data_IF_728989169445
#
_entry.id   IF_728989169445
#
_cell.length_a   1.000
_cell.length_b   1.000
_cell.length_c   1.000
_cell.angle_alpha   90.00
_cell.angle_beta   90.00
_cell.angle_gamma   90.00
#
_symmetry.space_group_name_H-M   'P 1'
#
loop_
_entity.id
_entity.type
_entity.pdbx_description
1 polymer ?
#
# COMPACT_ATOMS: atom_id res chain seq x y z
N UNK A 1 -32.14 44.42 -13.59
CA UNK A 1 -31.88 45.65 -12.66
C UNK A 1 -32.13 45.33 -11.26
N UNK A 2 -31.47 44.56 -10.78
CA UNK A 2 -31.50 43.70 -9.05
C UNK A 2 -30.25 43.63 -8.32
N UNK A 3 -29.95 44.90 -6.99
CA UNK A 3 -29.00 44.92 -6.40
C UNK A 3 -27.47 44.41 -6.15
N UNK A 4 -26.51 45.08 -6.35
CA UNK A 4 -25.56 44.59 -5.81
C UNK A 4 -25.29 44.74 -4.18
N UNK A 5 -25.03 44.33 -3.36
CA UNK A 5 -24.50 44.12 -2.40
C UNK A 5 -23.36 43.37 -1.84
N UNK A 6 -22.46 44.40 -1.71
CA UNK A 6 -20.87 44.33 -1.26
C UNK A 6 -21.07 43.98 0.58
N UNK A 7 -20.59 42.91 0.68
CA UNK A 7 -20.77 42.69 2.17
C UNK A 7 -18.79 42.40 2.76
N UNK A 8 -18.53 43.52 3.62
CA UNK A 8 -17.59 43.60 4.21
C UNK A 8 -16.95 42.96 5.20
N UNK A 9 -15.56 42.21 5.51
CA UNK A 9 -15.17 41.44 6.13
C UNK A 9 -13.76 42.55 7.20
N UNK A 10 -14.03 42.20 8.42
CA UNK A 10 -13.32 42.85 9.20
C UNK A 10 -11.77 42.53 9.46
N UNK A 11 -10.97 43.15 9.22
CA UNK A 11 -9.64 42.83 9.94
C UNK A 11 -9.14 42.44 11.01
N UNK A 12 -8.60 41.46 11.51
CA UNK A 12 -8.19 40.63 12.75
C UNK A 12 -6.95 40.73 12.86
N UNK A 13 -6.61 41.96 13.57
CA UNK A 13 -5.19 42.03 13.96
C UNK A 13 -4.83 41.00 15.05
N UNK A 14 -3.71 39.61 14.76
CA UNK A 14 -3.31 39.49 15.47
C UNK A 14 -2.06 39.22 16.18
N UNK A 15 -1.82 39.72 17.03
CA UNK A 15 -0.91 39.79 18.27
C UNK A 15 0.13 38.36 18.12
N UNK A 16 1.02 38.50 17.58
CA UNK A 16 2.03 37.46 18.20
C UNK A 16 2.60 37.29 18.87
N UNK A 17 2.77 36.98 19.99
CA UNK A 17 3.61 36.84 21.20
C UNK A 17 4.79 35.80 20.81
N UNK A 18 5.62 36.59 20.44
CA UNK A 18 6.99 35.75 20.61
C UNK A 18 7.78 35.36 22.28
N UNK A 19 7.27 33.77 22.53
CA UNK A 19 7.49 33.05 23.51
C UNK A 19 9.28 32.79 22.86
N UNK A 20 10.64 33.49 23.62
CA UNK A 20 11.77 33.22 23.69
C UNK A 20 12.11 32.53 24.66
N UNK A 21 12.05 30.60 24.32
CA UNK A 21 12.40 29.17 25.63
C UNK A 21 13.80 28.87 25.35
N UNK A 22 14.27 29.90 26.10
CA UNK A 22 15.69 29.20 26.16
C UNK A 22 15.76 27.32 26.29
N UNK A 23 16.33 26.91 24.87
CA UNK A 23 16.71 25.47 24.76
C UNK A 23 18.40 25.30 25.26
N UNK A 24 18.01 24.76 26.55
CA UNK A 24 19.22 23.92 27.25
C UNK A 24 19.70 22.45 26.21
N UNK A 25 20.71 22.75 25.96
CA UNK A 25 21.71 21.56 25.75
C UNK A 25 20.87 20.49 25.37
N UNK A 26 20.03 20.33 24.20
CA UNK A 26 19.88 19.33 23.14
C UNK A 26 20.73 18.59 22.39
N UNK A 27 21.42 17.52 22.89
CA UNK A 27 22.19 16.85 21.67
C UNK A 27 21.99 16.54 20.64
N UNK A 28 22.43 17.08 19.56
CA UNK A 28 22.51 16.19 18.45
C UNK A 28 21.78 15.27 18.35
N UNK A 29 20.89 14.44 17.65
CA UNK A 29 20.48 13.32 17.75
C UNK A 29 21.34 12.74 16.51
N UNK A 30 22.20 11.33 17.21
CA UNK A 30 22.92 11.08 15.72
C UNK A 30 22.29 10.80 14.44
N UNK A 31 23.23 11.52 13.58
CA UNK A 31 22.69 11.43 12.17
C UNK A 31 23.15 10.10 11.77
N UNK A 32 21.82 9.57 11.71
CA UNK A 32 21.60 8.47 10.68
C UNK A 32 21.41 8.72 9.56
N UNK A 33 22.01 9.00 8.77
CA UNK A 33 22.30 9.14 7.07
C UNK A 33 22.53 8.03 6.62
N UNK A 34 20.95 7.22 6.02
CA UNK A 34 21.16 6.47 5.24
C UNK A 34 21.40 7.16 3.87
N UNK A 35 22.50 7.14 2.97
CA UNK A 35 22.52 7.97 1.76
C UNK A 35 21.77 6.88 0.94
N UNK A 36 20.68 6.82 0.83
CA UNK A 36 20.23 6.32 -0.82
C UNK A 36 20.44 7.35 -1.89
N UNK A 37 21.21 6.62 -2.18
CA UNK A 37 21.67 6.95 -3.71
C UNK A 37 22.72 6.24 -4.48
N UNK A 38 22.82 4.50 -4.07
CA UNK A 38 23.13 3.38 -4.87
C UNK A 38 22.32 2.57 -5.28
N UNK A 39 22.14 2.82 -6.92
CA UNK A 39 21.09 1.70 -7.79
C UNK A 39 21.72 0.56 -7.42
N UNK A 40 22.19 -0.01 -6.13
CA UNK A 40 22.35 -1.40 -6.40
C UNK A 40 21.22 -2.15 -5.70
N UNK A 41 20.72 -2.85 -6.84
CA UNK A 41 19.72 -4.11 -6.23
C UNK A 41 19.48 -4.44 -4.73
N UNK A 42 19.16 -3.64 -4.03
CA UNK A 42 18.90 -3.51 -2.19
C UNK A 42 18.00 -4.84 -2.09
N UNK A 43 18.40 -5.75 -1.42
CA UNK A 43 18.11 -7.01 -0.53
C UNK A 43 16.42 -6.41 -0.20
N UNK A 44 15.39 -6.94 -0.25
CA UNK A 44 14.27 -6.02 0.02
C UNK A 44 14.17 -5.90 1.56
N UNK A 45 14.22 -5.13 2.38
CA UNK A 45 14.55 -4.82 3.55
C UNK A 45 13.77 -5.70 4.65
N UNK A 46 14.85 -6.61 5.45
CA UNK A 46 14.06 -7.06 6.32
C UNK A 46 13.88 -6.51 7.34
N UNK A 47 12.56 -5.92 7.78
CA UNK A 47 12.33 -5.61 8.84
C UNK A 47 12.75 -4.58 10.07
N UNK A 48 13.25 -3.69 9.42
CA UNK A 48 13.19 -2.58 10.79
C UNK A 48 11.87 -2.40 11.62
N UNK A 49 13.19 -2.77 12.83
CA UNK A 49 11.60 -2.44 14.26
C UNK A 49 11.11 -0.78 14.29
N UNK A 50 10.06 0.05 14.20
CA UNK A 50 9.45 1.26 14.08
C UNK A 50 9.95 2.21 13.25
N UNK A 51 10.66 1.75 12.35
CA UNK A 51 10.78 2.88 11.10
C UNK A 51 9.74 2.74 10.15
N UNK A 52 9.78 3.67 9.08
CA UNK A 52 8.74 4.04 8.38
C UNK A 52 9.74 2.88 7.27
N UNK A 53 9.21 2.57 6.13
CA UNK A 53 9.77 2.16 5.05
C UNK A 53 9.11 2.76 4.03
N UNK A 54 10.22 3.63 3.14
CA UNK A 54 10.03 4.26 2.07
C UNK A 54 10.89 4.04 0.85
N UNK A 55 10.36 4.27 -0.71
CA UNK A 55 11.37 3.88 -1.53
C UNK A 55 10.47 3.40 -3.03
N UNK A 56 11.58 3.19 -3.72
CA UNK A 56 11.16 2.85 -4.57
C UNK A 56 12.13 1.19 -5.15
N UNK A 57 11.39 0.09 -5.51
CA UNK A 57 12.35 -1.33 -5.61
C UNK A 57 11.84 -1.73 -6.66
N UNK A 58 12.84 -2.45 -7.75
CA UNK A 58 12.76 -3.27 -8.10
C UNK A 58 12.75 -4.78 -8.09
N UNK A 59 11.74 -5.28 -8.12
CA UNK A 59 12.18 -6.93 -7.96
C UNK A 59 12.26 -7.53 -8.93
N UNK A 60 13.00 -8.63 -9.18
CA UNK A 60 13.31 -9.58 -10.31
C UNK A 60 13.10 -11.12 -9.72
N UNK A 61 12.12 -11.85 -9.82
CA UNK A 61 11.65 -13.03 -9.46
C UNK A 61 12.64 -14.09 -10.06
N UNK A 62 13.92 -13.81 -10.99
CA UNK A 62 14.08 -14.83 -11.53
C UNK A 62 15.42 -14.99 -10.92
N UNK A 63 15.72 -13.91 -10.04
CA UNK A 63 16.94 -13.68 -9.33
C UNK A 63 16.48 -15.40 -7.85
N UNK A 64 17.65 -16.09 -7.55
CA UNK A 64 17.83 -17.01 -6.44
C UNK A 64 17.36 -16.24 -5.22
N UNK A 65 16.27 -16.48 -4.97
CA UNK A 65 16.08 -15.94 -3.56
C UNK A 65 17.19 -17.19 -2.07
N UNK A 66 17.55 -16.29 -1.46
CA UNK A 66 18.69 -16.57 -0.31
C UNK A 66 17.42 -17.49 0.58
N UNK A 67 17.72 -18.51 0.62
CA UNK A 67 17.01 -18.93 1.31
C UNK A 67 17.72 -18.61 2.88
N UNK A 68 16.39 -18.08 3.77
CA UNK A 68 17.30 -17.52 5.47
C UNK A 68 16.52 -19.17 5.58
N UNK A 69 17.95 -19.36 6.82
CA UNK A 69 17.29 -20.28 7.31
C UNK A 69 16.79 -20.59 8.47
N UNK A 70 14.98 -20.21 8.29
CA UNK A 70 14.42 -20.01 9.12
C UNK A 70 14.15 -21.09 10.37
N UNK A 71 15.08 -21.37 11.63
CA UNK A 71 14.91 -22.29 12.46
C UNK A 71 13.71 -22.19 13.09
N UNK A 72 13.17 -23.05 12.50
CA UNK A 72 12.08 -23.67 13.58
C UNK A 72 10.10 -23.18 13.33
N UNK A 73 9.70 -23.50 12.96
CA UNK A 73 8.00 -23.17 12.95
C UNK A 73 7.44 -24.49 12.01
N UNK A 74 6.04 -24.74 12.23
CA UNK A 74 5.09 -25.36 11.19
C UNK A 74 4.74 -25.29 10.49
N UNK A 75 5.13 -24.42 9.23
CA UNK A 75 4.91 -23.73 8.14
C UNK A 75 6.12 -24.39 7.35
N UNK A 76 6.29 -25.16 7.02
CA UNK A 76 7.53 -25.86 6.37
C UNK A 76 6.96 -25.80 4.55
N UNK A 77 6.19 -25.48 4.20
CA UNK A 77 5.88 -25.32 2.25
C UNK A 77 5.40 -24.39 1.74
N UNK A 78 5.36 -23.13 2.45
CA UNK A 78 5.29 -21.87 1.77
C UNK A 78 6.23 -20.77 1.03
N UNK A 79 6.71 -21.00 -0.01
CA UNK A 79 7.71 -20.13 -0.89
C UNK A 79 7.95 -19.70 0.25
N UNK A 80 9.16 -18.32 0.51
CA UNK A 80 9.54 -17.35 0.58
C UNK A 80 8.64 -16.42 -0.04
N UNK A 81 8.31 -15.14 0.40
CA UNK A 81 7.69 -13.93 -0.66
C UNK A 81 9.06 -13.21 -1.54
N UNK A 82 8.95 -12.80 -2.53
CA UNK A 82 10.07 -12.46 -3.31
C UNK A 82 10.58 -11.05 -2.69
N UNK A 83 9.19 -10.03 -2.02
CA UNK A 83 9.44 -8.92 -1.33
C UNK A 83 8.69 -9.11 0.32
N UNK A 84 9.45 -8.84 1.48
CA UNK A 84 8.53 -9.10 2.69
C UNK A 84 9.11 -7.62 3.06
N UNK A 85 7.81 -6.46 3.20
CA UNK A 85 7.96 -5.28 3.77
C UNK A 85 7.43 -5.27 5.37
N UNK A 86 8.06 -5.27 6.31
CA UNK A 86 7.62 -5.70 7.40
C UNK A 86 7.60 -4.25 8.35
N UNK A 87 6.34 -3.33 8.97
CA UNK A 87 6.99 -2.47 10.10
C UNK A 87 5.99 -2.82 10.89
N UNK A 88 6.08 -2.77 12.10
CA UNK A 88 5.37 -2.60 13.74
C UNK A 88 5.04 -1.68 14.38
N UNK A 89 5.42 -0.31 13.93
CA UNK A 89 5.04 1.34 14.27
C UNK A 89 5.63 1.70 12.84
N UNK A 90 4.88 2.70 11.96
CA UNK A 90 5.07 3.35 11.02
C UNK A 90 4.81 2.94 9.61
N UNK A 91 4.67 4.00 8.64
CA UNK A 91 4.09 3.39 7.38
C UNK A 91 4.88 2.96 6.70
N UNK A 92 4.42 2.13 5.39
CA UNK A 92 4.89 1.22 4.35
C UNK A 92 4.50 2.15 3.08
N UNK A 93 5.53 2.84 2.35
CA UNK A 93 5.10 3.78 0.86
C UNK A 93 6.15 3.37 0.22
N UNK A 94 5.42 2.11 -0.52
CA UNK A 94 6.40 1.95 -1.84
C UNK A 94 6.23 1.82 -2.82
N UNK A 95 7.15 2.18 -4.19
CA UNK A 95 7.27 2.21 -5.34
C UNK A 95 7.49 0.75 -5.73
N UNK A 96 7.14 -0.19 -6.59
CA UNK A 96 7.27 -1.92 -6.96
C UNK A 96 7.33 -1.70 -8.30
N UNK A 97 8.70 -2.20 -9.33
CA UNK A 97 8.24 -2.26 -10.09
C UNK A 97 8.66 -4.16 -10.14
N UNK A 98 7.76 -4.62 -11.11
CA UNK A 98 8.05 -5.74 -11.28
C UNK A 98 8.76 -6.56 -12.74
N UNK A 99 10.15 -6.75 -12.81
CA UNK A 99 10.99 -6.62 -13.79
C UNK A 99 11.34 -8.19 -14.00
N UNK A 100 11.72 -8.55 -15.16
CA UNK A 100 12.65 -9.62 -15.43
C UNK A 100 12.50 -10.20 -16.72
N UNK A 101 13.18 -10.79 -17.33
CA UNK A 101 12.67 -11.56 -18.72
C UNK A 101 13.09 -13.54 -19.01
N UNK A 102 12.93 -13.79 -17.39
CA UNK A 102 13.77 -15.07 -17.60
C UNK A 102 11.85 -16.14 -18.02
N UNK A 103 12.85 -17.21 -19.23
CA UNK A 103 11.43 -17.73 -19.84
C UNK A 103 10.88 -18.69 -18.97
N UNK A 104 11.02 -18.93 -17.58
CA UNK A 104 10.87 -20.00 -16.45
C UNK A 104 10.03 -18.90 -15.50
N UNK A 105 8.57 -19.04 -15.53
CA UNK A 105 7.49 -18.85 -14.88
C UNK A 105 7.44 -18.42 -13.21
N UNK A 106 8.22 -17.41 -13.18
CA UNK A 106 8.65 -16.59 -11.63
C UNK A 106 7.32 -15.96 -11.74
N UNK A 107 6.64 -16.24 -10.04
CA UNK A 107 5.76 -15.20 -9.39
C UNK A 107 6.44 -14.87 -8.74
N UNK A 108 5.92 -13.26 -8.84
CA UNK A 108 6.79 -12.27 -7.86
C UNK A 108 5.82 -12.25 -6.86
N UNK A 109 6.02 -12.52 -5.49
CA UNK A 109 4.90 -12.78 -4.54
C UNK A 109 5.86 -11.51 -3.35
N UNK A 110 4.73 -10.64 -2.98
CA UNK A 110 4.67 -9.17 -1.92
C UNK A 110 4.20 -8.95 -1.02
N UNK A 111 4.70 -9.18 0.32
CA UNK A 111 4.34 -9.14 1.43
C UNK A 111 4.01 -7.75 2.00
N UNK A 112 3.27 -6.94 2.43
CA UNK A 112 3.41 -6.03 3.37
C UNK A 112 2.52 -5.95 4.57
N UNK A 113 3.18 -5.79 5.49
CA UNK A 113 2.85 -5.89 7.03
C UNK A 113 3.08 -4.85 7.52
N UNK A 114 2.23 -3.75 8.23
CA UNK A 114 2.06 -3.18 9.69
C UNK A 114 1.23 -3.29 10.60
N UNK A 115 1.56 -3.44 11.87
CA UNK A 115 0.89 -3.22 13.06
C UNK A 115 0.21 -2.03 13.35
N UNK A 116 0.65 -0.85 13.17
CA UNK A 116 0.17 0.51 13.73
C UNK A 116 0.81 1.93 12.51
N UNK A 117 0.26 1.83 11.51
CA UNK A 117 0.84 2.66 10.16
C UNK A 117 0.02 2.56 8.86
N UNK A 118 0.12 3.16 8.47
CA UNK A 118 -0.83 3.22 6.66
C UNK A 118 0.33 2.61 5.64
N UNK A 119 -0.33 1.50 4.73
CA UNK A 119 0.20 1.02 3.69
C UNK A 119 -0.07 1.42 2.41
N UNK A 120 0.96 2.00 1.69
CA UNK A 120 0.59 2.84 0.29
C UNK A 120 1.90 1.79 -0.69
N UNK A 121 1.15 0.59 -1.55
CA UNK A 121 2.20 0.14 -2.55
C UNK A 121 1.67 0.85 -3.69
N UNK A 122 2.16 0.99 -4.46
CA UNK A 122 2.43 1.58 -5.97
C UNK A 122 2.87 0.68 -6.71
N UNK A 123 1.95 -0.39 -7.37
CA UNK A 123 2.83 -1.12 -8.25
C UNK A 123 3.03 -0.72 -9.68
N UNK A 124 3.87 0.29 -10.07
CA UNK A 124 3.97 0.80 -11.42
C UNK A 124 4.08 0.43 -12.68
N UNK A 125 4.49 -0.58 -12.27
CA UNK A 125 5.40 -1.40 -13.98
C UNK A 125 4.84 -3.49 -13.41
N UNK A 126 4.28 -4.11 -14.57
CA UNK A 126 4.43 -5.43 -14.18
C UNK A 126 4.82 -6.20 -15.65
N UNK A 127 5.60 -6.95 -15.88
CA UNK A 127 5.77 -7.55 -17.43
C UNK A 127 4.85 -8.64 -17.36
N UNK A 128 4.43 -8.37 -18.53
CA UNK A 128 2.97 -9.39 -19.31
C UNK A 128 3.01 -10.73 -19.00
N UNK A 129 4.07 -11.88 -18.83
CA UNK A 129 5.02 -13.01 -19.02
C UNK A 129 4.94 -12.93 -17.21
N UNK A 130 4.67 -12.48 -16.42
CA UNK A 130 4.50 -12.19 -14.86
C UNK A 130 3.09 -12.47 -14.04
N UNK A 131 2.91 -13.21 -13.44
CA UNK A 131 2.14 -12.69 -12.65
C UNK A 131 2.49 -12.02 -11.10
N UNK A 132 2.06 -11.49 -10.20
CA UNK A 132 2.37 -11.02 -9.20
C UNK A 132 1.07 -11.26 -8.12
N UNK A 133 1.20 -11.84 -6.48
CA UNK A 133 0.54 -11.80 -5.77
C UNK A 133 1.09 -10.65 -4.67
N UNK A 134 -0.07 -10.64 -4.10
CA UNK A 134 0.45 -9.13 -3.21
C UNK A 134 -0.77 -9.38 -1.77
N UNK A 135 0.06 -9.50 -0.91
CA UNK A 135 -0.68 -9.80 0.34
C UNK A 135 -0.15 -8.32 1.51
N UNK A 136 -0.96 -7.39 1.73
CA UNK A 136 -1.05 -6.73 2.84
C UNK A 136 -1.51 -7.34 3.75
N UNK A 137 -1.39 -6.84 4.99
CA UNK A 137 -2.02 -6.66 6.22
C UNK A 137 -1.78 -5.88 6.90
N UNK A 138 -2.64 -5.14 7.40
CA UNK A 138 -2.84 -4.05 8.72
C UNK A 138 -3.35 -4.12 9.89
N UNK A 139 -2.93 -3.86 11.18
CA UNK A 139 -3.90 -4.04 12.52
C UNK A 139 -4.78 -2.68 12.69
N UNK A 140 -3.77 -1.78 12.39
CA UNK A 140 -4.45 -0.07 12.29
C UNK A 140 -3.21 0.91 11.80
N UNK A 141 -4.51 0.95 10.46
CA UNK A 141 -3.71 1.73 9.33
C UNK A 141 -4.56 1.64 8.30
N UNK A 142 -4.49 2.45 7.33
CA UNK A 142 -5.19 2.54 6.20
C UNK A 142 -4.38 2.11 5.54
N UNK A 143 -4.68 1.00 4.51
CA UNK A 143 -3.89 0.29 3.25
C UNK A 143 -4.72 0.81 1.81
N UNK A 144 -3.41 1.24 1.16
CA UNK A 144 -4.05 1.88 -0.73
C UNK A 144 -2.88 0.84 -1.44
N UNK A 145 -3.57 0.15 -2.49
CA UNK A 145 -2.78 -0.33 -3.15
C UNK A 145 -2.97 0.02 -4.85
N UNK A 146 -2.60 0.51 -5.34
CA UNK A 146 -2.26 0.76 -6.96
C UNK A 146 -2.18 -0.01 -7.68
N UNK A 147 -2.36 -0.82 -8.39
CA UNK A 147 -1.70 -1.65 -9.50
C UNK A 147 -1.76 -1.51 -11.09
N UNK A 148 -1.09 -2.25 -11.30
CA UNK A 148 -0.44 -1.77 -12.97
C UNK A 148 -1.43 -1.66 -14.02
N UNK A 149 -1.47 -1.18 -15.07
CA UNK A 149 -3.01 -1.34 -15.49
C UNK A 149 -2.76 -2.59 -16.57
N UNK A 150 -2.08 -3.37 -16.52
CA UNK A 150 -1.25 -5.11 -17.12
C UNK A 150 -1.57 -5.92 -15.97
N UNK A 151 -2.63 -5.77 -15.04
CA UNK A 151 -2.86 -6.43 -13.75
C UNK A 151 -4.19 -7.32 -14.28
N UNK A 152 -3.98 -8.84 -14.56
CA UNK A 152 -5.52 -9.55 -14.62
C UNK A 152 -5.67 -10.98 -13.53
N UNK A 153 -6.62 -10.31 -12.55
CA UNK A 153 -6.56 -11.70 -11.85
C UNK A 153 -7.88 -11.26 -10.67
N UNK A 154 -7.20 -12.13 -10.00
CA UNK A 154 -8.39 -12.06 -8.41
C UNK A 154 -8.13 -10.70 -7.33
N UNK A 155 -9.05 -10.10 -6.84
CA UNK A 155 -8.77 -8.77 -5.94
C UNK A 155 -10.09 -9.56 -4.44
N UNK A 156 -9.09 -9.17 -3.73
CA UNK A 156 -9.87 -9.53 -2.40
C UNK A 156 -9.96 -8.66 -1.34
N UNK A 157 -10.53 -8.18 -0.95
CA UNK A 157 -10.30 -6.75 -0.18
C UNK A 157 -11.58 -7.10 1.45
N UNK A 158 -10.53 -7.60 2.71
CA UNK A 158 -11.13 -7.56 3.68
C UNK A 158 -10.92 -6.84 4.50
N UNK A 159 -11.99 -6.31 5.86
CA UNK A 159 -12.35 -5.68 6.81
C UNK A 159 -13.00 -5.91 8.00
N UNK A 160 -12.39 -5.72 8.99
CA UNK A 160 -13.40 -5.99 10.39
C UNK A 160 -14.17 -5.03 10.58
N UNK A 161 -13.33 -3.57 10.63
CA UNK A 161 -14.48 -2.47 11.61
C UNK A 161 -13.93 -1.13 10.32
N UNK A 162 -13.21 -1.07 8.87
CA UNK A 162 -12.49 -0.28 8.51
C UNK A 162 -13.70 -0.27 6.60
N UNK A 163 -13.39 0.75 6.01
CA UNK A 163 -14.11 0.65 5.22
C UNK A 163 -13.53 -0.07 3.59
N UNK A 164 -14.61 -0.65 2.90
CA UNK A 164 -13.55 -0.61 1.27
C UNK A 164 -14.04 0.15 0.24
N UNK A 165 -12.93 0.49 -0.63
CA UNK A 165 -13.33 1.42 -1.35
C UNK A 165 -12.31 0.81 -2.55
N UNK A 166 -13.30 0.68 -3.98
CA UNK A 166 -12.55 0.91 -4.69
C UNK A 166 -12.72 1.67 -5.58
N UNK A 167 -11.51 2.52 -6.17
CA UNK A 167 -11.29 3.37 -7.06
C UNK A 167 -11.87 3.36 -8.52
N UNK A 168 -12.13 4.52 -9.06
CA UNK A 168 -12.57 4.86 -9.89
C UNK A 168 -12.58 3.90 -11.30
N UNK A 169 -10.88 4.60 -11.78
CA UNK A 169 -10.51 3.99 -12.59
C UNK A 169 -10.19 2.06 -12.31
N UNK A 170 -10.36 1.76 -11.46
CA UNK A 170 -10.51 0.22 -11.48
C UNK A 170 -11.74 0.00 -11.56
N UNK A 171 -12.81 -0.06 -10.66
CA UNK A 171 -14.32 0.13 -11.13
C UNK A 171 -14.69 0.02 -12.40
N UNK A 172 -14.37 1.00 -13.45
CA UNK A 172 -14.77 0.27 -14.80
C UNK A 172 -13.71 -1.09 -15.80
N UNK A 173 -13.28 -1.64 -14.83
CA UNK A 173 -12.33 -2.60 -15.47
C UNK A 173 -12.73 -4.06 -14.68
N UNK A 174 -13.84 -4.23 -13.83
CA UNK A 174 -13.53 -4.73 -12.70
C UNK A 174 -15.08 -5.83 -13.07
N UNK A 175 -15.13 -6.89 -13.13
CA UNK A 175 -16.70 -7.53 -12.80
C UNK A 175 -16.37 -8.04 -11.04
N UNK A 176 -17.54 -7.72 -10.67
CA UNK A 176 -17.64 -8.04 -9.42
C UNK A 176 -18.39 -9.35 -8.72
N UNK A 177 -17.67 -10.24 -7.89
CA UNK A 177 -17.65 -11.32 -7.65
C UNK A 177 -18.76 -11.97 -6.12
N UNK A 178 -18.13 -10.59 -5.38
CA UNK A 178 -18.73 -11.00 -4.10
C UNK A 178 -18.65 -9.05 -3.15
N UNK A 179 -19.68 -9.14 -2.62
CA UNK A 179 -19.89 -7.82 -1.76
C UNK A 179 -20.51 -7.87 -0.66
N UNK A 180 -19.76 -7.31 0.44
CA UNK A 180 -20.89 -7.56 1.91
C UNK A 180 -19.31 -6.37 2.28
N UNK A 181 -20.41 -5.81 3.70
CA UNK A 181 -19.97 -4.44 4.52
C UNK A 181 -18.09 -4.32 4.57
N UNK A 182 -17.90 -6.07 4.68
CA UNK A 182 -16.70 -6.39 5.10
C UNK A 182 -15.96 -7.30 4.41
N UNK A 183 -15.87 -7.37 3.03
CA UNK A 183 -15.53 -8.39 2.36
C UNK A 183 -16.05 -7.62 1.06
N UNK A 184 -14.89 -7.71 0.11
CA UNK A 184 -14.96 -7.58 -1.65
C UNK A 184 -13.94 -8.18 -2.74
N UNK A 185 -15.14 -8.98 -3.34
CA UNK A 185 -14.28 -9.74 -4.00
C UNK A 185 -14.65 -9.44 -5.69
N UNK A 186 -13.44 -9.14 -6.43
CA UNK A 186 -13.92 -9.03 -8.21
C UNK A 186 -12.89 -9.78 -8.61
N UNK A 187 -12.39 -9.70 -9.81
CA UNK A 187 -11.89 -9.98 -11.15
C UNK A 187 -11.84 -8.86 -12.04
N UNK A 188 -10.44 -8.64 -12.36
CA UNK A 188 -9.41 -7.61 -12.67
C UNK A 188 -9.03 -7.80 -14.14
N UNK A 189 -9.55 -8.02 -15.81
CA UNK A 189 -9.46 -8.49 -16.62
C UNK A 189 -9.77 -9.83 -17.45
N UNK A 190 -10.04 -10.60 -18.40
CA UNK A 190 -10.08 -11.73 -18.47
C UNK A 190 -9.02 -12.80 -17.86
N UNK A 191 -9.23 -13.89 -17.00
CA UNK A 191 -8.85 -14.79 -16.60
C UNK A 191 -9.04 -15.59 -18.09
N UNK A 192 -7.70 -15.82 -18.76
CA UNK A 192 -8.02 -16.54 -19.60
C UNK A 192 -6.96 -17.86 -19.07
N UNK A 193 -7.84 -18.81 -18.92
CA UNK A 193 -6.91 -20.45 -18.70
C UNK A 193 -7.58 -21.33 -18.38
N UNK A 194 -7.78 -22.38 -19.52
CA UNK A 194 -9.19 -23.43 -19.53
C UNK A 194 -7.83 -24.72 -19.06
N UNK A 195 -7.32 -24.50 -17.89
CA UNK A 195 -6.49 -25.67 -17.22
C UNK A 195 -5.55 -25.40 -15.89
N UNK A 196 -5.03 -26.67 -15.75
CA UNK A 196 -4.87 -26.39 -14.33
C UNK A 196 -3.44 -25.73 -14.02
N UNK A 197 -3.13 -24.89 -14.91
CA UNK A 197 -1.84 -23.97 -14.84
C UNK A 197 -2.35 -22.66 -15.39
N UNK A 198 -3.81 -22.25 -15.16
CA UNK A 198 -4.16 -20.78 -15.52
C UNK A 198 -3.27 -20.00 -14.21
N UNK A 199 -2.53 -19.34 -14.85
CA UNK A 199 -2.07 -18.60 -13.87
C UNK A 199 -2.06 -16.81 -13.95
N UNK A 200 -3.09 -16.69 -12.88
CA UNK A 200 -3.73 -15.51 -12.72
C UNK A 200 -3.19 -14.41 -11.48
N UNK A 201 -2.94 -13.16 -12.02
CA UNK A 201 -2.53 -12.10 -10.69
C UNK A 201 -3.51 -12.40 -9.34
N UNK A 202 -2.96 -12.47 -8.12
CA UNK A 202 -3.59 -12.18 -7.04
C UNK A 202 -3.58 -10.90 -5.55
N UNK A 203 -4.09 -10.56 -5.48
CA UNK A 203 -3.87 -9.59 -4.96
C UNK A 203 -5.14 -9.70 -3.39
N UNK A 204 -4.48 -9.92 -1.86
CA UNK A 204 -5.36 -10.26 -1.41
C UNK A 204 -5.00 -9.10 -0.03
N UNK A 205 -5.53 -7.74 0.11
CA UNK A 205 -5.81 -7.21 1.12
C UNK A 205 -6.73 -6.56 2.13
N UNK A 206 -5.80 -6.64 3.48
CA UNK A 206 -6.87 -7.15 5.05
C UNK A 206 -6.22 -6.24 5.77
N UNK A 207 -7.01 -5.57 6.72
CA UNK A 207 -7.06 -4.50 7.42
C UNK A 207 -8.09 -4.94 9.04
N UNK A 208 -7.88 -4.62 10.10
CA UNK A 208 -8.62 -5.24 11.25
C UNK A 208 -9.48 -4.04 11.30
N UNK A 209 -9.00 -2.93 11.83
CA UNK A 209 -9.40 -1.69 11.81
C UNK A 209 -9.33 -0.18 10.88
N UNK A 210 -8.50 -0.86 9.78
CA UNK A 210 -8.51 0.45 8.76
C UNK A 210 -9.13 0.34 7.78
N UNK A 211 -9.29 1.54 6.57
CA UNK A 211 -10.22 0.83 5.17
C UNK A 211 -8.58 0.83 4.50
N UNK A 212 -9.34 -0.03 3.19
CA UNK A 212 -8.80 -0.87 2.42
C UNK A 212 -9.20 0.25 0.82
N UNK A 213 -8.55 0.47 -0.07
CA UNK A 213 -8.51 0.96 -1.21
C UNK A 213 -7.69 0.78 -2.25
N UNK A 214 -8.43 -0.08 -3.29
CA UNK A 214 -7.09 -0.51 -4.91
C UNK A 214 -7.70 0.37 -6.02
N UNK A 215 -6.74 0.76 -6.61
CA UNK A 215 -6.87 1.16 -7.99
C UNK A 215 -6.08 1.08 -9.08
N UNK A 216 -5.72 1.72 -10.11
CA UNK A 216 -4.37 1.65 -10.93
C UNK A 216 -3.29 2.57 -10.77
N UNK A 217 -2.52 2.21 -10.80
CA UNK A 217 -1.47 3.57 -11.52
C UNK A 217 -1.19 3.97 -12.08
N UNK A 218 -0.87 5.36 -11.78
CA UNK A 218 -0.97 6.52 -13.21
C UNK A 218 -2.97 6.94 -13.21
N UNK A 219 -3.82 6.13 -13.18
CA UNK A 219 -5.12 6.81 -13.45
C UNK A 219 -5.75 7.20 -12.09
N UNK A 220 -5.52 6.20 -11.08
CA UNK A 220 -6.28 6.38 -9.71
C UNK A 220 -4.85 7.02 -8.81
N UNK A 221 -3.63 7.37 -9.19
CA UNK A 221 -2.48 7.67 -8.28
C UNK A 221 -2.02 9.33 -8.36
N UNK A 222 -3.11 10.06 -8.38
CA UNK A 222 -2.60 11.19 -8.31
C UNK A 222 -2.83 11.92 -6.93
N UNK A 223 -1.65 12.90 -6.56
CA UNK A 223 -1.28 12.55 -4.84
C UNK A 223 -2.53 13.28 -4.02
N UNK A 224 -3.78 14.28 -4.94
CA UNK A 224 -4.40 14.79 -4.70
C UNK A 224 -5.76 13.83 -4.21
N UNK A 225 -6.14 13.02 -5.12
CA UNK A 225 -7.16 12.00 -4.44
C UNK A 225 -7.00 11.16 -4.13
N UNK A 226 -6.03 10.67 -4.00
CA UNK A 226 -5.36 8.98 -2.69
C UNK A 226 -5.19 9.99 -1.36
N UNK A 227 -4.64 11.45 -1.17
CA UNK A 227 -5.16 11.90 0.29
C UNK A 227 -6.71 12.22 0.60
N UNK A 228 -7.72 12.33 -0.38
CA UNK A 228 -8.68 12.86 -0.40
C UNK A 228 -9.59 11.07 0.24
N UNK A 229 -9.19 10.08 -0.46
CA UNK A 229 -9.36 8.34 -0.34
C UNK A 229 -8.83 8.37 1.52
N UNK A 230 -7.73 8.80 1.48
CA UNK A 230 -7.54 8.69 2.98
C UNK A 230 -8.04 9.30 3.52
N UNK A 231 -8.67 10.26 4.09
CA UNK A 231 -9.40 11.05 4.62
C UNK A 231 -10.72 10.79 4.73
N UNK A 232 -11.16 10.29 3.74
CA UNK A 232 -12.60 9.44 4.23
C UNK A 232 -12.53 7.89 4.27
N UNK A 233 -11.04 7.12 4.42
CA UNK A 233 -10.98 6.15 4.93
C UNK A 233 -10.69 6.26 6.57
N UNK A 234 -10.47 7.60 6.66
CA UNK A 234 -10.15 7.51 8.46
C UNK A 234 -11.42 8.19 9.35
N UNK A 235 -12.09 8.85 8.11
CA UNK A 235 -13.14 9.40 8.83
C UNK A 235 -13.89 8.82 9.70
N UNK A 236 -14.74 7.44 9.15
CA UNK A 236 -15.25 6.21 9.62
C UNK A 236 -14.75 5.75 11.06
N UNK A 237 -13.26 5.48 11.32
CA UNK A 237 -12.46 5.57 12.43
C UNK A 237 -13.22 5.43 13.53
N UNK A 238 -14.39 6.97 14.17
CA UNK A 238 -14.55 7.38 14.78
C UNK A 238 -16.03 7.19 15.54
N UNK A 239 -16.62 5.96 14.82
CA UNK A 239 -18.22 6.14 15.14
C UNK A 239 -18.24 4.25 15.70
N UNK A 240 -16.99 3.90 16.02
CA UNK A 240 -17.40 2.43 16.30
C UNK A 240 -17.11 2.46 18.14
N UNK A 241 -17.27 3.29 18.76
CA UNK A 241 -17.12 3.35 20.32
C UNK A 241 -17.95 3.20 21.09
N UNK A 242 -19.22 2.57 20.34
CA UNK A 242 -20.27 2.39 21.65
C UNK A 242 -20.93 1.16 21.70
N UNK A 243 -19.67 -0.01 21.49
CA UNK A 243 -20.52 -1.70 21.42
C UNK A 243 -19.38 -2.13 22.08
#
# INVERSE_FOLDING_TARGET
>A
MVSSQHETQPLLDKKIDEHDGDVKDALPPPRYSFSSNDNTVAEPASAVNGLSITGSYQLDPSLPLEKTDRRGGWHRHETPPTANLQARHGNITTKIAVTGDAPCANHATIRATSRTGDITLDITEKSAARNVDIETWTRRGTTIVLLPPTFAGVIELNTCRGRLIQLPGLEEKTALLRSTEQTLSFVVGTVCGDGKDAKADFVRLSSKKGGIAVGFSGVDGEAQALENVRKELSACRRRCGSC
#
